data_IF_239335067362
#
_entry.id   IF_239335067362
#
_cell.length_a   1.000
_cell.length_b   1.000
_cell.length_c   1.000
_cell.angle_alpha   90.00
_cell.angle_beta   90.00
_cell.angle_gamma   90.00
#
_symmetry.space_group_name_H-M   'P 1'
#
loop_
_entity.id
_entity.type
_entity.pdbx_description
1 polymer ?
#
# COMPACT_ATOMS: atom_id res chain seq x y z
N UNK A 1 4.62 -33.54 11.02
CA UNK A 1 3.54 -33.01 11.09
C UNK A 1 3.31 -33.02 9.25
N UNK A 2 2.31 -34.10 9.03
CA UNK A 2 1.96 -34.70 7.51
C UNK A 2 1.29 -33.14 6.75
N UNK A 3 1.94 -32.43 5.42
CA UNK A 3 1.02 -31.51 4.95
C UNK A 3 -0.36 -32.42 4.36
N UNK A 4 -1.22 -31.64 4.28
CA UNK A 4 -2.17 -32.20 3.41
C UNK A 4 -2.24 -32.11 2.03
N UNK A 5 -2.39 -33.40 1.56
CA UNK A 5 -2.22 -33.62 -0.07
C UNK A 5 -3.33 -33.17 -0.22
N UNK A 6 -3.12 -31.78 -0.84
CA UNK A 6 -4.08 -31.43 -1.70
C UNK A 6 -4.37 -32.23 -3.34
N UNK A 7 -5.38 -32.43 -3.20
CA UNK A 7 -5.92 -33.37 -4.34
C UNK A 7 -5.39 -32.44 -5.83
N UNK A 8 -4.16 -33.17 -6.20
CA UNK A 8 -4.02 -32.34 -7.21
C UNK A 8 -5.26 -32.76 -8.89
N UNK A 9 -5.92 -33.77 -8.79
CA UNK A 9 -7.28 -34.35 -9.56
C UNK A 9 -8.35 -33.49 -9.60
N UNK A 10 -8.30 -32.31 -9.08
CA UNK A 10 -9.02 -31.66 -9.30
C UNK A 10 -9.59 -30.58 -10.30
N UNK A 11 -8.47 -30.55 -10.80
CA UNK A 11 -8.27 -29.21 -12.26
C UNK A 11 -7.95 -30.29 -13.11
N UNK A 12 -7.87 -31.46 -13.80
CA UNK A 12 -7.91 -31.89 -15.25
C UNK A 12 -6.37 -31.30 -15.50
N UNK A 13 -5.39 -31.09 -15.17
CA UNK A 13 -3.86 -30.34 -15.46
C UNK A 13 -2.99 -31.09 -14.86
N UNK A 14 -1.94 -31.26 -16.21
CA UNK A 14 -0.82 -32.06 -15.42
C UNK A 14 -0.15 -30.84 -14.46
N UNK A 15 0.71 -31.59 -13.54
CA UNK A 15 1.67 -30.73 -12.68
C UNK A 15 2.60 -29.78 -13.19
N UNK A 16 3.34 -30.04 -14.08
CA UNK A 16 4.21 -29.06 -14.64
C UNK A 16 3.26 -27.87 -15.44
N UNK A 17 2.01 -28.06 -15.55
CA UNK A 17 1.46 -27.28 -16.57
C UNK A 17 0.99 -26.09 -14.63
N UNK A 18 0.75 -26.85 -13.65
CA UNK A 18 0.43 -26.16 -12.32
C UNK A 18 1.64 -25.35 -12.29
N UNK A 19 2.76 -25.95 -12.58
CA UNK A 19 3.88 -25.25 -12.54
C UNK A 19 4.55 -24.26 -12.66
N UNK A 20 4.18 -24.08 -14.35
CA UNK A 20 4.49 -22.78 -14.91
C UNK A 20 3.63 -21.42 -14.90
N UNK A 21 1.76 -22.26 -14.44
CA UNK A 21 0.70 -21.22 -14.08
C UNK A 21 1.33 -20.13 -12.62
N UNK A 22 2.12 -21.39 -12.10
CA UNK A 22 2.02 -20.64 -10.45
C UNK A 22 3.80 -19.58 -11.05
N UNK A 23 4.62 -20.32 -11.35
CA UNK A 23 5.54 -19.45 -12.25
C UNK A 23 5.29 -18.37 -12.76
N UNK A 24 4.26 -18.07 -13.65
CA UNK A 24 3.72 -16.99 -14.13
C UNK A 24 3.10 -16.21 -13.56
N UNK A 25 2.38 -16.41 -12.67
CA UNK A 25 1.59 -15.74 -11.38
C UNK A 25 2.91 -14.89 -10.70
N UNK A 26 3.92 -15.84 -10.19
CA UNK A 26 5.23 -14.67 -9.25
C UNK A 26 5.67 -14.14 -10.33
N UNK A 27 5.89 -14.30 -11.54
CA UNK A 27 6.60 -13.23 -12.51
C UNK A 27 5.65 -11.76 -12.45
N UNK A 28 4.35 -12.26 -13.09
CA UNK A 28 3.68 -11.24 -13.20
C UNK A 28 3.42 -10.29 -11.66
N UNK A 29 3.43 -10.79 -10.38
CA UNK A 29 3.54 -10.13 -9.31
C UNK A 29 4.69 -9.14 -9.07
N UNK A 30 5.76 -9.75 -9.04
CA UNK A 30 6.73 -9.20 -9.34
C UNK A 30 7.27 -8.28 -9.98
N UNK A 31 7.48 -8.38 -11.08
CA UNK A 31 7.69 -7.25 -12.19
C UNK A 31 6.20 -5.99 -12.01
N UNK A 32 5.18 -6.49 -12.33
CA UNK A 32 4.20 -5.55 -11.54
C UNK A 32 4.06 -4.49 -10.31
N UNK A 33 5.04 -5.37 -9.57
CA UNK A 33 5.25 -4.52 -8.33
C UNK A 33 6.10 -3.40 -8.40
N UNK A 34 6.89 -3.76 -8.89
CA UNK A 34 8.19 -3.23 -9.07
C UNK A 34 8.11 -2.00 -10.59
N UNK A 35 7.16 -2.05 -11.49
CA UNK A 35 6.66 -1.45 -12.62
C UNK A 35 6.00 -0.17 -12.35
N UNK A 36 5.05 -0.51 -11.19
CA UNK A 36 3.79 0.60 -10.73
C UNK A 36 4.04 0.64 -9.05
N UNK A 37 5.39 1.04 -8.63
CA UNK A 37 5.94 1.77 -7.68
C UNK A 37 5.15 1.11 -6.45
N UNK A 38 5.58 -0.33 -6.22
CA UNK A 38 4.32 -0.83 -5.18
C UNK A 38 2.98 -1.01 -4.98
N UNK A 39 2.44 -0.14 -6.04
CA UNK A 39 0.74 -0.06 -6.18
C UNK A 39 -0.06 -1.61 -6.08
N UNK A 40 -1.15 -1.96 -5.14
CA UNK A 40 -1.72 -2.82 -5.17
C UNK A 40 -2.58 -3.87 -6.53
N UNK A 41 -1.80 -4.51 -6.65
CA UNK A 41 -2.43 -5.87 -7.68
C UNK A 41 -3.69 -6.54 -7.65
N UNK A 42 -4.71 -6.04 -8.78
CA UNK A 42 -5.86 -6.54 -8.11
C UNK A 42 -6.09 -7.66 -8.53
N UNK A 43 -6.79 -8.40 -7.70
CA UNK A 43 -7.14 -9.80 -7.89
C UNK A 43 -7.92 -10.07 -9.13
N UNK A 44 -8.70 -9.36 -9.68
CA UNK A 44 -9.23 -9.55 -11.21
C UNK A 44 -7.76 -9.67 -12.10
N UNK A 45 -7.04 -9.30 -12.05
CA UNK A 45 -5.74 -8.96 -13.13
C UNK A 45 -5.05 -10.17 -13.14
N UNK A 46 -4.80 -11.20 -11.68
CA UNK A 46 -3.94 -12.49 -11.65
C UNK A 46 -5.15 -13.63 -12.14
N UNK A 47 -6.41 -13.15 -11.79
CA UNK A 47 -7.62 -14.28 -12.35
C UNK A 47 -7.39 -14.00 -13.54
N UNK A 48 -7.93 -12.97 -14.57
CA UNK A 48 -7.98 -12.36 -16.24
C UNK A 48 -6.63 -13.43 -16.38
N UNK A 49 -4.77 -13.55 -16.06
CA UNK A 49 -4.44 -13.78 -16.70
C UNK A 49 -3.99 -15.56 -16.04
N UNK A 50 -4.36 -15.75 -15.51
CA UNK A 50 -4.78 -17.58 -15.43
C UNK A 50 -6.38 -17.96 -16.17
N UNK A 51 -7.32 -17.07 -16.40
CA UNK A 51 -8.40 -17.75 -16.93
C UNK A 51 -8.34 -17.64 -18.40
N UNK A 52 -7.07 -17.02 -19.10
CA UNK A 52 -7.19 -17.27 -20.71
C UNK A 52 -7.17 -18.15 -21.51
N UNK A 53 -7.12 -19.12 -20.86
CA UNK A 53 -6.75 -20.67 -21.09
C UNK A 53 -7.71 -21.97 -20.47
N UNK A 54 -8.25 -21.29 -19.32
CA UNK A 54 -8.83 -22.17 -18.26
C UNK A 54 -10.14 -21.41 -17.77
N UNK A 55 -11.30 -22.66 -17.87
CA UNK A 55 -12.52 -22.23 -17.64
C UNK A 55 -12.93 -22.61 -15.97
N UNK A 56 -11.82 -23.34 -15.14
CA UNK A 56 -12.62 -23.98 -13.88
C UNK A 56 -12.29 -22.65 -13.12
N UNK A 57 -13.42 -22.87 -12.26
CA UNK A 57 -13.70 -21.17 -11.51
C UNK A 57 -12.63 -21.28 -10.06
N UNK A 58 -12.24 -22.77 -9.24
CA UNK A 58 -11.17 -22.80 -8.15
C UNK A 58 -9.71 -22.62 -8.70
N UNK A 59 -9.12 -22.90 -10.11
CA UNK A 59 -8.04 -22.89 -10.32
C UNK A 59 -7.59 -21.75 -9.59
N UNK A 60 -7.73 -20.41 -10.26
CA UNK A 60 -7.23 -19.07 -10.04
C UNK A 60 -6.75 -18.79 -8.51
N UNK A 61 -7.73 -19.29 -7.48
CA UNK A 61 -7.42 -19.44 -6.58
C UNK A 61 -6.36 -20.33 -5.58
N UNK A 62 -6.49 -21.54 -6.52
CA UNK A 62 -5.39 -22.14 -6.27
C UNK A 62 -4.13 -21.70 -6.62
N UNK A 63 -3.75 -21.52 -7.84
CA UNK A 63 -2.73 -21.24 -8.21
C UNK A 63 -2.29 -19.63 -7.56
N UNK A 64 -3.10 -19.05 -7.04
CA UNK A 64 -2.90 -18.04 -6.41
C UNK A 64 -2.12 -18.12 -4.98
N UNK A 65 -2.74 -19.13 -4.30
CA UNK A 65 -2.15 -19.47 -2.85
C UNK A 65 -1.27 -20.22 -2.92
N UNK A 66 -0.98 -21.00 -3.74
CA UNK A 66 0.88 -21.53 -3.95
C UNK A 66 1.75 -20.27 -4.70
N UNK A 67 1.13 -19.51 -5.28
CA UNK A 67 2.25 -18.37 -5.31
C UNK A 67 2.69 -17.47 -4.17
N UNK A 68 1.62 -17.40 -3.53
CA UNK A 68 1.74 -16.59 -1.90
C UNK A 68 2.51 -17.86 -1.32
N UNK A 69 2.66 -18.79 -1.13
CA UNK A 69 3.35 -19.81 -0.25
C UNK A 69 4.62 -19.82 -0.70
N UNK A 70 5.24 -19.85 -2.71
CA UNK A 70 6.43 -20.12 -3.07
C UNK A 70 6.96 -18.71 -3.05
N UNK A 71 6.32 -17.27 -3.60
CA UNK A 71 6.85 -16.51 -3.14
C UNK A 71 7.39 -15.71 -1.25
N UNK A 72 6.78 -16.50 -0.08
CA UNK A 72 7.48 -16.27 1.44
C UNK A 72 8.07 -17.46 1.26
N UNK A 73 8.62 -18.15 0.73
CA UNK A 73 9.44 -19.88 1.07
C UNK A 73 10.69 -19.41 0.32
N UNK A 74 10.46 -18.92 -0.82
CA UNK A 74 11.95 -18.95 -1.68
C UNK A 74 12.62 -17.56 -1.77
N UNK A 75 11.50 -16.33 -2.09
CA UNK A 75 11.97 -15.54 -2.25
C UNK A 75 12.06 -14.29 -1.41
N UNK A 76 11.26 -14.82 0.08
CA UNK A 76 11.54 -14.27 0.95
C UNK A 76 10.47 -12.70 1.11
N UNK A 77 9.71 -12.62 0.35
CA UNK A 77 8.31 -12.10 0.31
C UNK A 77 7.09 -12.55 0.85
N UNK A 78 5.96 -11.50 1.29
CA UNK A 78 4.52 -12.15 1.54
C UNK A 78 3.83 -11.20 0.84
N UNK A 79 3.05 -11.63 0.62
CA UNK A 79 2.32 -11.45 -0.41
C UNK A 79 0.52 -11.69 0.51
N UNK A 80 0.64 -10.17 1.03
CA UNK A 80 -1.03 -9.76 1.17
C UNK A 80 -2.02 -9.48 0.58
N UNK A 81 -3.46 -9.84 0.99
CA UNK A 81 -4.62 -9.58 0.79
C UNK A 81 -5.18 -7.93 1.50
N UNK A 82 -5.22 -6.81 0.45
CA UNK A 82 -5.20 -5.83 1.23
C UNK A 82 -7.00 -5.43 1.17
N UNK A 83 -7.73 -5.49 1.94
CA UNK A 83 -9.32 -4.62 2.26
C UNK A 83 -9.91 -3.45 1.88
N UNK A 84 -9.81 -3.10 1.16
CA UNK A 84 -10.17 -1.58 0.26
C UNK A 84 -11.09 -1.37 1.51
N UNK A 85 -11.01 -0.41 2.59
CA UNK A 85 -11.93 0.69 3.39
C UNK A 85 -12.76 1.74 2.16
N UNK A 86 -14.00 1.88 2.99
CA UNK A 86 -14.67 3.01 2.42
C UNK A 86 -13.96 4.02 3.14
N UNK A 87 -14.48 5.38 2.32
CA UNK A 87 -14.18 6.41 2.62
C UNK A 87 -15.39 6.53 3.93
N UNK A 88 -14.75 7.53 5.32
CA UNK A 88 -15.41 7.74 6.22
C UNK A 88 -17.12 8.38 6.06
N UNK A 89 -17.32 9.25 5.06
CA UNK A 89 -18.33 10.30 4.31
C UNK A 89 -19.19 8.92 4.21
N UNK A 90 -18.94 7.76 3.16
CA UNK A 90 -19.75 6.47 2.72
C UNK A 90 -20.39 6.20 3.91
N UNK A 91 -20.33 5.91 5.04
CA UNK A 91 -20.62 5.56 6.38
C UNK A 91 -21.49 6.10 6.65
N UNK A 92 -21.99 7.49 6.47
CA UNK A 92 -23.14 8.10 6.99
C UNK A 92 -24.49 8.05 5.88
N UNK A 93 -24.11 7.93 5.21
CA UNK A 93 -25.34 7.66 4.15
C UNK A 93 -26.75 6.44 3.32
N UNK A 94 -25.94 4.95 3.95
CA UNK A 94 -26.91 4.29 3.35
C UNK A 94 -25.83 2.92 4.40
N UNK A 95 -27.08 2.53 5.46
CA UNK A 95 -27.08 0.97 6.04
C UNK A 95 -27.76 -0.13 5.09
N UNK A 96 -28.42 0.16 3.87
CA UNK A 96 -28.90 -0.70 2.85
C UNK A 96 -27.78 -1.19 1.92
N UNK A 97 -27.36 -2.43 2.15
CA UNK A 97 -27.80 -3.48 1.21
C UNK A 97 -26.47 -2.97 -0.48
N UNK A 98 -25.34 -3.56 -0.11
CA UNK A 98 -24.60 -4.54 -0.99
C UNK A 98 -23.32 -4.60 -0.45
N UNK A 99 -22.90 -5.67 -0.33
CA UNK A 99 -21.58 -6.15 -0.12
C UNK A 99 -21.35 -5.99 -1.68
N UNK A 100 -20.94 -4.70 -2.45
CA UNK A 100 -19.93 -4.78 -3.40
C UNK A 100 -18.74 -5.35 -2.98
N UNK A 101 -18.54 -6.46 -3.42
CA UNK A 101 -17.19 -7.42 -3.01
C UNK A 101 -16.01 -6.55 -3.47
N UNK A 102 -15.65 -6.16 -2.22
CA UNK A 102 -14.76 -5.26 -1.77
C UNK A 102 -13.65 -5.88 -2.71
N UNK A 103 -12.96 -5.36 -3.67
CA UNK A 103 -11.91 -5.53 -4.78
C UNK A 103 -10.76 -5.78 -4.30
N UNK A 104 -10.45 -6.77 -3.88
CA UNK A 104 -9.30 -7.36 -3.46
C UNK A 104 -8.14 -7.12 -4.39
N UNK A 105 -7.06 -6.83 -3.53
CA UNK A 105 -5.88 -6.11 -3.77
C UNK A 105 -4.54 -7.00 -3.49
N UNK A 106 -3.95 -7.07 -3.50
CA UNK A 106 -2.54 -8.00 -3.05
C UNK A 106 -1.27 -6.63 -3.18
N UNK A 107 -0.79 -6.39 -2.53
CA UNK A 107 0.64 -5.99 -1.80
C UNK A 107 2.05 -7.14 -1.48
N UNK A 108 2.87 -6.84 -1.88
CA UNK A 108 3.93 -7.68 -1.50
C UNK A 108 4.94 -6.96 -0.58
N UNK A 109 5.47 -7.41 0.23
CA UNK A 109 6.09 -6.77 1.31
C UNK A 109 7.78 -7.90 1.98
N UNK A 110 8.78 -7.47 2.08
CA UNK A 110 9.75 -8.22 2.19
C UNK A 110 9.64 -8.44 3.73
N UNK A 111 10.16 -10.13 4.28
CA UNK A 111 10.11 -10.63 5.13
C UNK A 111 11.41 -10.09 5.88
N UNK A 112 12.46 -9.93 5.38
CA UNK A 112 13.75 -9.11 5.77
C UNK A 112 13.73 -8.14 6.61
N UNK A 113 14.37 -8.60 7.85
CA UNK A 113 14.49 -7.41 8.53
C UNK A 113 15.05 -6.24 7.80
N UNK A 114 14.75 -5.19 8.49
CA UNK A 114 14.63 -4.05 7.95
C UNK A 114 16.47 -3.27 8.07
N UNK A 115 17.33 -3.38 8.82
CA UNK A 115 18.76 -3.91 8.65
C UNK A 115 19.13 -4.48 7.76
N UNK A 116 18.68 -5.52 7.14
CA UNK A 116 19.15 -6.52 6.60
C UNK A 116 18.72 -6.04 4.83
N UNK A 117 17.18 -5.33 4.80
CA UNK A 117 16.75 -4.89 3.98
C UNK A 117 17.15 -3.82 3.03
N UNK A 118 17.63 -2.80 4.13
CA UNK A 118 18.43 -1.39 3.95
C UNK A 118 19.81 -2.07 3.39
N UNK A 119 20.28 -2.67 3.83
CA UNK A 119 22.04 -3.11 3.44
C UNK A 119 22.10 -3.70 2.00
N UNK A 120 20.98 -4.30 1.46
CA UNK A 120 21.44 -5.49 0.69
C UNK A 120 20.35 -5.41 -0.72
N UNK A 121 19.20 -4.44 -0.06
CA UNK A 121 18.24 -4.68 -1.36
C UNK A 121 17.78 -3.10 -1.34
N UNK A 122 17.94 -2.29 -0.46
CA UNK A 122 17.87 -0.68 -0.92
C UNK A 122 19.21 -0.21 -1.43
N UNK A 123 19.13 0.08 -2.60
CA UNK A 123 20.37 0.71 -2.95
C UNK A 123 20.12 2.11 -2.91
N UNK A 124 21.17 2.70 -2.36
CA UNK A 124 21.01 4.64 -2.15
C UNK A 124 20.94 5.18 -3.29
N UNK A 125 21.29 5.01 -4.42
CA UNK A 125 20.82 5.63 -5.53
C UNK A 125 19.66 4.85 -6.15
N UNK A 126 18.66 4.11 -5.44
CA UNK A 126 16.78 3.91 -5.98
C UNK A 126 16.06 5.18 -5.61
N UNK A 127 15.63 6.01 -6.68
CA UNK A 127 14.54 6.85 -6.68
C UNK A 127 13.24 6.39 -5.52
N UNK A 128 13.27 5.26 -5.23
CA UNK A 128 12.32 5.25 -4.20
C UNK A 128 12.29 5.51 -2.81
N UNK A 129 13.50 6.19 -2.20
CA UNK A 129 14.15 6.32 -0.59
C UNK A 129 13.99 7.68 -0.51
N UNK A 130 13.45 9.08 -1.67
CA UNK A 130 13.10 10.21 -1.56
C UNK A 130 11.35 9.79 -1.70
N UNK A 131 10.52 9.21 -2.17
CA UNK A 131 9.42 8.67 -2.20
C UNK A 131 8.75 8.52 -0.47
N UNK A 132 9.89 7.42 -0.01
CA UNK A 132 9.55 6.77 1.74
C UNK A 132 9.55 8.32 2.55
N UNK A 133 10.31 9.39 2.61
CA UNK A 133 10.43 9.98 3.32
C UNK A 133 9.18 10.83 3.25
N UNK A 134 9.07 11.35 1.55
CA UNK A 134 8.04 11.95 1.81
C UNK A 134 6.41 11.88 2.29
N UNK A 135 6.38 10.19 2.05
CA UNK A 135 5.12 9.16 2.41
C UNK A 135 4.92 9.37 4.48
N UNK A 136 6.34 9.25 4.83
CA UNK A 136 6.58 9.63 6.19
C UNK A 136 5.89 10.88 6.72
N UNK A 137 6.38 11.77 5.80
CA UNK A 137 5.97 13.50 6.40
C UNK A 137 4.07 13.55 6.32
N UNK A 138 3.50 13.06 5.00
CA UNK A 138 2.25 12.84 4.41
C UNK A 138 1.30 12.40 5.77
N UNK A 139 1.96 10.64 5.94
CA UNK A 139 1.34 10.01 7.03
C UNK A 139 1.39 10.70 7.96
N UNK A 140 2.41 11.19 8.60
CA UNK A 140 2.65 11.99 10.30
C UNK A 140 1.47 12.67 10.20
N UNK A 141 1.69 13.88 9.27
CA UNK A 141 0.55 15.36 9.45
C UNK A 141 -0.96 14.97 8.95
N UNK A 142 -0.82 14.08 8.34
CA UNK A 142 -2.26 12.86 8.51
C UNK A 142 -3.01 12.58 10.17
N UNK A 143 -1.42 11.76 10.18
CA UNK A 143 -1.93 10.82 11.78
C UNK A 143 -2.38 11.94 12.92
N UNK A 144 -1.32 13.12 13.02
CA UNK A 144 -1.68 14.41 14.19
C UNK A 144 -3.20 14.80 14.07
N UNK A 145 -3.62 14.95 12.89
CA UNK A 145 -5.03 15.74 12.45
C UNK A 145 -5.79 14.54 12.57
N UNK A 146 -5.63 13.40 13.12
CA UNK A 146 -6.53 12.58 13.94
C UNK A 146 -7.11 11.72 12.57
N UNK A 147 -6.31 11.10 11.66
CA UNK A 147 -5.97 10.29 10.70
C UNK A 147 -6.88 10.31 9.46
N UNK A 148 -7.68 12.29 9.24
CA UNK A 148 -8.31 12.54 8.02
C UNK A 148 -7.67 14.16 8.60
N UNK A 149 -7.53 14.73 7.48
CA UNK A 149 -7.64 16.24 7.09
C UNK A 149 -8.03 17.04 5.73
N UNK A 150 -8.25 18.25 5.84
CA UNK A 150 -7.94 18.47 4.69
C UNK A 150 -7.22 18.49 3.36
N UNK A 151 -7.46 18.55 2.05
CA UNK A 151 -6.54 19.23 0.85
C UNK A 151 -6.16 20.40 1.24
N UNK A 152 -6.82 21.27 1.66
CA UNK A 152 -6.46 23.05 1.97
C UNK A 152 -5.03 23.13 3.30
N UNK A 153 -5.78 22.57 4.09
CA UNK A 153 -5.17 21.98 4.93
C UNK A 153 -3.17 21.48 5.03
N UNK A 154 -3.72 20.14 4.52
CA UNK A 154 -2.25 19.05 3.78
C UNK A 154 -1.30 20.39 3.02
N UNK A 155 -2.01 20.74 1.84
CA UNK A 155 -0.95 21.72 1.34
C UNK A 155 -0.41 22.76 2.04
N UNK A 156 -1.28 23.39 2.72
CA UNK A 156 -0.42 24.49 4.02
C UNK A 156 0.78 24.21 4.49
N UNK A 157 0.37 22.53 5.03
CA UNK A 157 1.60 22.10 6.09
C UNK A 157 2.66 22.29 4.70
N UNK A 158 2.61 21.11 3.91
CA UNK A 158 3.29 20.92 3.24
C UNK A 158 4.12 22.04 2.13
N UNK A 159 3.72 23.01 2.28
CA UNK A 159 4.11 24.69 1.32
C UNK A 159 4.98 24.93 2.85
N UNK A 160 4.64 25.06 3.63
CA UNK A 160 5.67 25.40 5.06
C UNK A 160 6.73 24.51 5.28
N UNK A 161 6.99 22.95 4.39
CA UNK A 161 8.05 22.70 4.56
C UNK A 161 9.02 22.72 2.77
N UNK A 162 8.68 23.80 2.02
CA UNK A 162 8.79 24.06 0.86
C UNK A 162 8.53 22.81 -0.10
N UNK A 163 7.14 22.63 0.24
CA UNK A 163 6.76 21.77 -0.61
C UNK A 163 5.68 22.02 -1.56
N UNK A 164 5.45 23.04 -3.18
CA UNK A 164 4.52 23.11 -3.32
C UNK A 164 3.68 22.08 -4.37
N UNK A 165 2.14 22.64 -4.25
CA UNK A 165 1.46 21.49 -5.33
C UNK A 165 1.78 21.62 -6.80
N UNK A 166 2.43 23.06 -7.06
CA UNK A 166 2.19 23.77 -8.20
C UNK A 166 4.27 23.71 -9.16
N UNK A 167 4.72 22.74 -8.04
CA UNK A 167 6.00 22.38 -8.25
C UNK A 167 5.90 21.00 -8.81
N UNK A 168 6.28 20.98 -10.32
CA UNK A 168 6.58 20.03 -11.30
C UNK A 168 8.46 19.62 -11.59
N UNK A 169 8.84 20.24 -10.78
CA UNK A 169 10.49 20.30 -11.26
C UNK A 169 10.98 19.86 -9.66
N UNK A 170 10.65 19.67 -8.48
CA UNK A 170 11.31 19.36 -7.47
C UNK A 170 12.62 18.17 -7.50
N UNK A 171 14.07 18.42 -7.54
CA UNK A 171 15.08 17.89 -7.51
C UNK A 171 14.95 16.86 -6.97
N UNK A 172 13.76 16.35 -5.97
CA UNK A 172 14.56 15.02 -5.50
C UNK A 172 13.08 14.12 -5.68
N UNK A 173 11.69 15.31 -5.68
CA UNK A 173 10.68 14.31 -6.11
C UNK A 173 9.73 14.33 -7.09
N UNK A 174 9.90 15.01 -7.93
CA UNK A 174 9.86 15.64 -9.70
C UNK A 174 8.40 16.19 -9.09
N UNK A 175 7.29 15.97 -9.78
CA UNK A 175 6.20 16.76 -9.49
C UNK A 175 5.43 16.22 -8.18
N UNK A 176 5.84 17.35 -7.38
CA UNK A 176 4.79 17.26 -5.81
C UNK A 176 3.19 16.46 -5.86
N UNK A 177 2.84 16.92 -6.64
CA UNK A 177 1.36 16.79 -6.65
C UNK A 177 1.15 14.95 -7.15
N UNK A 178 2.05 14.80 -7.82
CA UNK A 178 2.09 13.54 -8.42
C UNK A 178 2.34 12.44 -7.61
N UNK A 179 3.66 13.28 -6.84
CA UNK A 179 4.03 12.16 -5.70
C UNK A 179 3.07 11.92 -4.30
N UNK A 180 2.35 12.88 -4.46
CA UNK A 180 1.51 12.90 -3.05
C UNK A 180 0.06 11.74 -4.11
N UNK A 181 -0.51 12.02 -5.41
CA UNK A 181 -1.54 11.30 -6.14
C UNK A 181 -0.60 9.61 -6.00
N UNK A 182 0.54 9.66 -5.51
CA UNK A 182 1.20 8.27 -5.75
C UNK A 182 0.98 7.34 -4.33
N UNK A 183 0.68 8.26 -3.22
CA UNK A 183 0.67 7.61 -2.38
C UNK A 183 -0.91 7.18 -2.04
N UNK A 184 -2.02 7.86 -3.09
CA UNK A 184 -3.05 7.43 -2.91
C UNK A 184 -3.39 5.84 -3.88
N UNK A 185 -2.33 5.89 -4.51
CA UNK A 185 -2.48 4.90 -5.63
C UNK A 185 -1.91 3.74 -4.81
N UNK A 186 -0.93 3.99 -3.88
CA UNK A 186 0.08 2.82 -2.97
C UNK A 186 -1.02 2.35 -1.73
N UNK A 187 -2.67 3.33 -1.70
CA UNK A 187 -3.05 3.17 -0.33
C UNK A 187 -2.87 3.22 0.60
N UNK A 188 -1.68 4.18 0.97
CA UNK A 188 -1.43 5.13 1.76
C UNK A 188 -2.54 6.18 2.38
N UNK A 189 -2.52 6.79 1.39
CA UNK A 189 -3.73 7.40 1.66
C UNK A 189 -5.07 7.43 0.45
N UNK A 190 -6.88 7.60 0.45
CA UNK A 190 -7.63 7.92 -0.05
C UNK A 190 -8.27 9.30 0.68
N UNK A 191 -8.86 9.66 -1.16
CA UNK A 191 -9.58 10.54 -1.10
C UNK A 191 -10.40 10.56 -0.55
N UNK A 192 -11.47 11.55 0.08
CA UNK A 192 -12.35 11.23 0.69
C UNK A 192 -13.60 12.86 0.04
N UNK A 193 -14.40 12.44 -0.36
CA UNK A 193 -14.99 14.00 -1.06
C UNK A 193 -16.53 14.11 -0.52
N UNK A 194 -16.56 14.95 0.36
CA UNK A 194 -18.02 15.64 0.76
C UNK A 194 -18.48 16.70 0.40
N UNK A 195 -19.94 16.31 0.47
CA UNK A 195 -21.15 17.50 -0.42
C UNK A 195 -21.25 18.00 0.87
N UNK A 196 -21.25 19.43 0.88
CA UNK A 196 -21.90 20.23 2.05
C UNK A 196 -22.69 21.55 1.49
N UNK A 197 -23.36 22.04 2.31
CA UNK A 197 -24.17 23.39 1.53
C UNK A 197 -22.65 24.77 1.16
N UNK A 198 -22.13 24.82 1.39
CA UNK A 198 -20.65 25.13 0.78
C UNK A 198 -20.19 24.98 -0.22
N UNK A 199 -19.98 23.68 -1.07
CA UNK A 199 -19.78 22.81 -1.83
C UNK A 199 -19.25 22.13 -1.81
N UNK A 200 -18.00 21.11 -2.46
CA UNK A 200 -17.66 20.24 -2.20
C UNK A 200 -16.25 20.43 -1.73
N UNK A 201 -15.66 19.70 -0.65
CA UNK A 201 -14.66 19.67 0.29
C UNK A 201 -13.66 18.45 0.15
N UNK A 202 -12.93 18.25 -0.43
CA UNK A 202 -11.97 17.56 -0.20
C UNK A 202 -11.18 16.73 0.60
N UNK A 203 -10.96 15.84 1.25
CA UNK A 203 -10.12 15.24 2.57
C UNK A 203 -9.29 14.07 2.20
N UNK A 204 -7.97 14.13 2.18
CA UNK A 204 -7.25 12.52 2.87
C UNK A 204 -7.44 12.27 3.90
N UNK A 205 -7.54 10.92 4.07
CA UNK A 205 -7.64 9.98 5.04
C UNK A 205 -6.56 8.89 5.22
N UNK A 206 -6.14 8.29 6.49
CA UNK A 206 -5.64 6.94 5.85
C UNK A 206 -6.11 5.82 5.87
N UNK A 207 -5.90 5.57 4.61
CA UNK A 207 -6.00 3.95 3.97
C UNK A 207 -4.90 3.00 3.96
N UNK A 208 -5.61 1.53 4.09
CA UNK A 208 -5.18 0.30 4.65
C UNK A 208 -3.86 0.21 4.86
N UNK A 209 -2.80 0.23 3.67
CA UNK A 209 -1.53 0.48 4.14
C UNK A 209 -0.82 0.86 4.95
N UNK A 210 -1.69 2.61 5.02
CA UNK A 210 -1.21 3.42 6.48
C UNK A 210 -1.79 2.43 7.57
N UNK A 211 -2.87 2.27 7.79
CA UNK A 211 -3.21 0.99 9.29
C UNK A 211 -2.63 0.12 9.29
N UNK A 212 -2.09 -0.73 8.13
CA UNK A 212 -1.28 -1.66 8.84
C UNK A 212 -0.23 -1.05 10.12
N UNK A 213 -0.36 -2.53 10.85
CA UNK A 213 -0.12 -2.61 12.52
C UNK A 213 1.27 -1.88 12.50
N UNK A 214 2.41 -2.79 11.52
CA UNK A 214 3.59 -2.35 11.44
C UNK A 214 4.01 -0.76 10.82
N UNK A 215 3.30 -0.37 10.14
CA UNK A 215 3.53 1.33 9.62
C UNK A 215 2.48 2.08 10.78
N UNK A 216 1.67 2.04 11.06
CA UNK A 216 1.16 2.89 12.13
C UNK A 216 1.62 2.79 13.08
N UNK A 217 1.84 1.83 13.91
CA UNK A 217 2.66 1.96 15.45
C UNK A 217 4.58 2.33 14.62
N UNK A 218 5.26 2.25 14.08
CA UNK A 218 6.13 2.67 13.52
C UNK A 218 6.02 4.77 13.38
N UNK A 219 5.31 4.93 12.42
CA UNK A 219 4.65 6.65 12.24
C UNK A 219 4.78 6.65 13.88
N UNK A 220 3.68 6.32 14.55
CA UNK A 220 3.60 6.84 15.63
C UNK A 220 4.58 7.11 16.78
N UNK A 221 5.54 5.55 16.89
CA UNK A 221 6.71 6.04 17.37
C UNK A 221 7.57 7.32 17.07
N UNK A 222 8.21 7.44 15.97
CA UNK A 222 8.66 8.21 15.12
C UNK A 222 8.35 9.28 15.33
N UNK A 223 6.80 10.40 15.60
CA UNK A 223 5.72 11.27 15.95
C UNK A 223 6.60 11.76 17.20
N UNK A 224 6.90 10.58 18.02
CA UNK A 224 6.59 10.55 19.92
C UNK A 224 8.15 11.28 19.62
N UNK A 225 8.98 10.68 19.17
CA UNK A 225 10.33 10.67 19.38
C UNK A 225 10.42 12.61 18.89
N UNK A 226 9.99 12.27 17.77
CA UNK A 226 10.33 14.34 17.11
C UNK A 226 9.50 15.10 18.08
N UNK A 227 8.71 15.17 18.40
CA UNK A 227 7.66 16.17 19.57
C UNK A 227 8.44 15.99 20.95
N UNK A 228 8.90 14.48 21.66
CA UNK A 228 9.08 14.52 23.07
C UNK A 228 10.69 15.05 22.95
N UNK A 229 11.27 15.33 21.80
CA UNK A 229 12.66 15.84 21.49
C UNK A 229 12.77 17.08 22.00
N UNK A 230 11.61 17.78 20.71
CA UNK A 230 11.89 19.42 21.39
C UNK A 230 11.03 19.96 22.64
N UNK A 231 10.54 19.23 23.96
CA UNK A 231 10.22 19.28 24.79
C UNK A 231 11.76 19.43 25.93
N UNK A 232 13.00 19.10 25.61
CA UNK A 232 13.96 18.73 26.09
C UNK A 232 14.67 20.16 26.26
N UNK A 233 14.74 20.94 25.10
CA UNK A 233 15.48 21.59 25.16
C UNK A 233 14.93 23.34 25.12
N UNK A 234 14.37 23.88 26.10
CA UNK A 234 14.55 24.99 26.55
C UNK A 234 14.19 25.00 28.19
N UNK A 235 15.40 25.05 29.22
CA UNK A 235 15.76 25.44 30.82
C UNK A 235 17.40 25.85 29.92
N UNK A 236 17.42 27.16 30.04
CA UNK A 236 18.64 27.76 30.02
C UNK A 236 18.10 28.65 31.27
N UNK A 237 18.47 27.89 32.36
CA UNK A 237 18.85 29.01 33.77
C UNK A 237 20.15 30.07 33.41
N UNK A 238 20.38 31.17 34.16
CA UNK A 238 20.80 32.53 34.79
C UNK A 238 20.89 33.71 33.10
#
# INVERSE_FOLDING_TARGET
>A
MSQPVVDLSQFDISKEEKDKLVAEVIRYVLFKTHHSSGCPIKREELTQLLTKNYRQRNLPTFIINEAVQKLSSIFGYEMRELQRSRPSSANQGRISQQSAAEARSYIITSKLPSDVYKKYVLNDNDSTVPLNGFTFVVLSLVHISGGKMTEEDLWRNLRRMGLDESNENHPVLGNIKQALDTLVQQRYLQKDKVSGPEGNTLFYELAERALDAPISESTKAHISEIVNKEVVSVDVDD
#
